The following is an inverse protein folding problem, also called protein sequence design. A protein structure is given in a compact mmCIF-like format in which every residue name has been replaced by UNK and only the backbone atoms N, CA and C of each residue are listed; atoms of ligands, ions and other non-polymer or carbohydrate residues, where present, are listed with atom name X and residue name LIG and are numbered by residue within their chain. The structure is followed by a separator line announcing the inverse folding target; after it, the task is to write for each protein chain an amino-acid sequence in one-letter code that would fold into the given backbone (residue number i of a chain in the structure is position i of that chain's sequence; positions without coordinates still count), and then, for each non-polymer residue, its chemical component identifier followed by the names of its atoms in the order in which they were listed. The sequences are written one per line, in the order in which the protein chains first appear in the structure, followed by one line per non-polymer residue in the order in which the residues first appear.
data_IF_811910659194
#
_entry.id   IF_811910659194
#
_cell.length_a   1.000
_cell.length_b   1.000
_cell.length_c   1.000
_cell.angle_alpha   90.00
_cell.angle_beta   90.00
_cell.angle_gamma   90.00
#
_symmetry.space_group_name_H-M   'P 1'
#
loop_
_entity.id
_entity.type
_entity.pdbx_description
1 polymer ?
#
# COMPACT_ATOMS: atom_id res chain seq x y z
N UNK A 1 13.52 -12.10 20.89
CA UNK A 1 12.45 -11.80 20.14
C UNK A 1 13.31 -10.42 19.88
N UNK A 2 13.72 -10.06 18.66
CA UNK A 2 14.38 -8.69 18.07
C UNK A 2 13.17 -7.81 18.60
N UNK A 3 13.03 -7.09 18.62
CA UNK A 3 12.26 -5.84 19.61
C UNK A 3 12.13 -5.14 17.70
N UNK A 4 13.12 -5.11 16.95
CA UNK A 4 13.59 -3.91 16.20
C UNK A 4 12.78 -4.67 15.11
N UNK A 5 12.57 -5.73 14.34
CA UNK A 5 11.38 -6.25 13.39
C UNK A 5 9.85 -5.88 13.34
N UNK A 6 9.54 -5.58 14.50
CA UNK A 6 8.33 -5.10 15.01
C UNK A 6 8.19 -3.89 14.46
N UNK A 7 8.96 -2.60 14.10
CA UNK A 7 8.60 -1.27 13.53
C UNK A 7 8.03 -1.08 12.21
N UNK A 8 6.54 -0.61 12.37
CA UNK A 8 6.00 -0.33 11.09
C UNK A 8 6.46 0.19 10.07
N UNK A 9 7.23 0.23 9.12
CA UNK A 9 7.84 1.43 7.88
C UNK A 9 6.27 2.01 7.28
N UNK A 10 7.32 2.79 6.52
CA UNK A 10 6.05 3.38 5.77
C UNK A 10 4.70 2.81 4.86
N UNK A 11 5.60 2.05 4.12
CA UNK A 11 4.54 1.56 3.66
C UNK A 11 3.42 0.61 3.58
N UNK A 12 4.43 -0.54 5.15
CA UNK A 12 3.64 -1.05 6.29
C UNK A 12 2.18 -0.25 6.94
N UNK A 13 3.01 0.71 6.64
CA UNK A 13 1.61 1.88 7.41
C UNK A 13 0.33 2.02 6.26
N UNK A 14 0.66 2.51 5.55
CA UNK A 14 -0.17 2.94 3.95
C UNK A 14 -1.04 1.86 3.95
N UNK A 15 -0.23 0.56 3.86
CA UNK A 15 -0.58 -0.74 3.25
C UNK A 15 -2.18 -1.05 4.62
N UNK A 16 -1.61 -0.74 5.38
CA UNK A 16 -2.68 -1.62 6.92
C UNK A 16 -3.57 -0.56 6.70
N UNK A 17 -3.58 0.74 6.45
CA UNK A 17 -4.72 1.85 6.29
C UNK A 17 -5.63 1.56 5.91
N UNK A 18 -4.64 1.21 4.15
CA UNK A 18 -5.71 1.03 2.80
C UNK A 18 -6.34 0.15 3.04
N UNK A 19 -6.07 -1.40 3.41
CA UNK A 19 -6.67 -2.68 3.72
C UNK A 19 -7.93 -2.60 4.50
N UNK A 20 -7.73 -1.94 6.03
CA UNK A 20 -8.86 -1.42 6.80
C UNK A 20 -9.88 -1.35 6.57
N UNK A 21 -9.68 0.40 5.46
CA UNK A 21 -10.50 1.01 4.93
C UNK A 21 -10.82 0.79 3.62
N UNK A 22 -10.08 -0.25 2.37
CA UNK A 22 -10.68 -0.56 1.80
C UNK A 22 -11.50 -1.65 1.34
N UNK A 23 -11.40 -2.49 2.73
CA UNK A 23 -12.63 -3.93 2.57
C UNK A 23 -13.81 -3.34 2.85
N UNK A 24 -13.98 -2.64 3.92
CA UNK A 24 -15.48 -2.39 4.12
C UNK A 24 -15.80 -1.21 2.86
N UNK A 25 -15.30 -0.46 2.22
CA UNK A 25 -15.52 0.67 1.00
C UNK A 25 -15.63 -0.77 -0.04
N UNK A 26 -15.13 -1.66 -0.03
CA UNK A 26 -14.89 -2.15 -1.37
C UNK A 26 -15.90 -3.51 -1.32
N UNK A 27 -16.85 -3.59 0.10
CA UNK A 27 -17.58 -4.54 0.24
C UNK A 27 -19.16 -3.64 -0.01
N UNK A 28 -18.76 -2.77 0.39
CA UNK A 28 -20.31 -0.75 0.32
C UNK A 28 -20.39 -1.14 -1.40
N UNK A 29 -19.35 -0.45 -2.01
CA UNK A 29 -19.36 -0.87 -3.70
C UNK A 29 -19.90 -2.07 -3.83
N UNK A 30 -19.86 -2.93 -3.99
CA UNK A 30 -20.32 -3.86 -4.36
C UNK A 30 -21.76 -4.43 -3.80
N UNK A 31 -22.78 -3.18 -3.50
CA UNK A 31 -23.82 -3.03 -3.09
C UNK A 31 -24.33 -2.81 -4.10
N UNK A 32 -23.50 -1.44 -4.44
CA UNK A 32 -24.68 -0.46 -5.43
C UNK A 32 -24.53 -1.19 -6.54
N UNK A 33 -25.77 -0.53 -7.69
CA UNK A 33 -25.75 -1.09 -8.87
C UNK A 33 -25.41 -0.45 -10.09
N UNK A 34 -25.21 -0.80 -11.34
CA UNK A 34 -24.38 -0.42 -12.26
C UNK A 34 -22.82 -0.09 -12.39
N UNK A 35 -22.21 0.75 -12.93
CA UNK A 35 -20.83 1.05 -12.99
C UNK A 35 -20.25 1.31 -11.73
N UNK A 36 -20.78 1.38 -10.79
CA UNK A 36 -20.40 1.75 -9.20
C UNK A 36 -20.22 0.32 -8.80
N UNK A 37 -20.94 -0.81 -9.28
CA UNK A 37 -19.85 -2.13 -8.51
C UNK A 37 -18.96 -2.16 -8.85
N UNK A 38 -18.72 -2.26 -10.67
CA UNK A 38 -17.16 -2.32 -10.97
C UNK A 38 -15.78 -1.61 -10.14
N UNK A 39 -16.31 -0.78 -9.16
CA UNK A 39 -15.49 0.19 -8.47
C UNK A 39 -15.37 -0.84 -7.24
N UNK A 40 -16.40 -1.08 -6.98
CA UNK A 40 -15.86 -2.79 -5.81
C UNK A 40 -15.13 -3.13 -6.53
N UNK A 41 -14.74 -4.18 -7.21
CA UNK A 41 -14.20 -5.01 -7.96
C UNK A 41 -12.41 -4.40 -7.95
N UNK A 42 -12.51 -3.18 -8.35
CA UNK A 42 -11.17 -2.19 -8.65
C UNK A 42 -10.10 -2.12 -7.23
N UNK A 43 -11.52 -1.92 -6.05
CA UNK A 43 -10.61 -1.49 -4.47
C UNK A 43 -10.17 -2.63 -4.52
N UNK A 44 -10.96 -3.66 -4.77
CA UNK A 44 -10.21 -5.15 -4.21
C UNK A 44 -9.37 -5.94 -4.44
N UNK A 45 -8.84 -5.27 -5.80
CA UNK A 45 -7.98 -5.08 -6.88
C UNK A 45 -6.63 -4.33 -5.86
N UNK A 46 -6.73 -3.31 -5.58
CA UNK A 46 -5.67 -2.12 -4.44
C UNK A 46 -5.50 -2.94 -3.75
N UNK A 47 -6.54 -3.60 -2.66
CA UNK A 47 -6.59 -3.94 -1.48
C UNK A 47 -5.85 -5.58 -1.74
N UNK A 48 -5.85 -6.13 -2.29
CA UNK A 48 -4.94 -7.12 -2.80
C UNK A 48 -3.78 -7.07 -3.48
N UNK A 49 -3.20 -6.00 -3.83
CA UNK A 49 -2.36 -5.04 -4.28
C UNK A 49 -1.52 -4.89 -2.86
N UNK A 50 -1.73 -4.05 -2.16
CA UNK A 50 -1.58 -3.32 -1.00
C UNK A 50 -1.27 -4.81 0.04
N UNK A 51 -1.74 -5.49 0.00
CA UNK A 51 -1.92 -6.89 0.80
C UNK A 51 -0.65 -7.40 0.32
N UNK A 52 -0.28 -7.94 -0.62
CA UNK A 52 1.41 -8.33 -1.34
C UNK A 52 1.90 -7.41 -1.23
N UNK A 53 2.18 -6.41 -1.55
CA UNK A 53 3.17 -4.88 -1.13
C UNK A 53 3.93 -4.93 0.31
N UNK A 54 2.69 -5.17 1.18
CA UNK A 54 2.49 -5.66 2.76
C UNK A 54 3.66 -7.00 3.19
N UNK A 55 3.44 -7.62 2.51
CA UNK A 55 4.15 -8.97 2.61
C UNK A 55 5.68 -8.81 1.93
N UNK A 56 5.84 -8.13 1.11
CA UNK A 56 7.39 -7.85 0.29
C UNK A 56 7.96 -7.32 1.43
N UNK A 57 6.81 -5.70 1.69
CA UNK A 57 7.75 -4.81 3.09
C UNK A 57 8.11 -5.53 4.17
N UNK A 58 7.54 -6.49 4.68
CA UNK A 58 7.61 -7.40 5.58
C UNK A 58 9.04 -8.56 5.32
N UNK A 59 9.33 -9.03 4.20
CA UNK A 59 10.51 -10.00 3.56
C UNK A 59 11.70 -8.92 3.64
N UNK A 60 11.72 -7.54 3.14
CA UNK A 60 12.40 -7.22 3.01
C UNK A 60 13.00 -6.09 4.40
N UNK A 61 12.47 -5.97 5.30
CA UNK A 61 12.45 -6.24 6.99
C UNK A 61 13.29 -7.22 7.21
N UNK A 62 13.03 -8.40 6.51
CA UNK A 62 14.01 -9.42 7.48
C UNK A 62 15.53 -9.47 6.98
N UNK A 63 15.61 -8.61 5.73
CA UNK A 63 17.52 -8.73 5.06
C UNK A 63 17.47 -7.31 5.75
N UNK A 64 17.30 -5.88 5.89
CA UNK A 64 17.00 -4.87 5.72
C UNK A 64 16.85 -4.16 7.16
N UNK A 65 17.16 -2.84 7.28
CA UNK A 65 17.66 -2.50 9.00
C UNK A 65 16.14 -1.46 8.33
N UNK A 66 15.35 -1.36 9.41
CA UNK A 66 14.20 -0.75 9.31
C UNK A 66 14.03 0.77 8.83
N UNK A 67 15.29 1.39 9.54
CA UNK A 67 15.32 2.98 8.65
C UNK A 67 15.65 3.38 7.79
N UNK A 68 16.64 2.36 7.28
CA UNK A 68 16.59 2.54 5.67
C UNK A 68 16.11 2.11 4.79
N UNK A 69 15.14 0.71 4.80
CA UNK A 69 14.17 0.79 4.63
C UNK A 69 12.81 1.73 4.21
N UNK A 70 12.51 2.16 5.06
CA UNK A 70 11.74 3.44 5.23
C UNK A 70 12.03 4.78 4.29
N UNK A 71 13.47 4.99 3.99
CA UNK A 71 13.50 6.52 3.41
C UNK A 71 14.18 6.11 2.03
N UNK A 72 14.39 4.56 1.21
CA UNK A 72 14.28 4.24 0.21
C UNK A 72 12.77 4.47 -0.25
N UNK A 73 11.50 3.93 0.97
CA UNK A 73 10.34 3.71 0.41
C UNK A 73 10.05 4.85 -0.31
N UNK A 74 10.07 6.16 0.55
CA UNK A 74 9.87 7.31 0.81
C UNK A 74 10.73 7.73 -0.59
N UNK A 75 11.97 7.69 -0.99
CA UNK A 75 12.55 8.27 -1.78
C UNK A 75 12.01 7.82 -3.28
N UNK A 76 11.87 6.53 -3.52
CA UNK A 76 10.97 5.65 -4.29
C UNK A 76 9.86 6.91 -4.85
N UNK A 77 8.64 6.88 -3.46
CA UNK A 77 7.60 7.45 -3.83
C UNK A 77 7.78 8.96 -4.12
N UNK A 78 8.66 9.74 -3.60
CA UNK A 78 8.95 10.85 -4.38
C UNK A 78 9.63 11.26 -5.66
N UNK A 79 10.49 10.01 -6.17
CA UNK A 79 10.84 10.00 -7.45
C UNK A 79 9.46 9.68 -8.27
N UNK A 80 8.55 8.97 -8.18
CA UNK A 80 7.64 8.36 -9.08
C UNK A 80 6.45 9.81 -9.18
N UNK A 81 6.52 10.11 -8.17
CA UNK A 81 5.79 11.80 -8.02
C UNK A 81 6.36 12.40 -8.81
N UNK A 82 7.49 12.89 -8.46
CA UNK A 82 8.60 13.71 -9.72
C UNK A 82 8.41 13.60 -11.10
N UNK A 83 8.36 12.34 -11.49
CA UNK A 83 8.01 12.08 -12.95
C UNK A 83 6.84 12.10 -13.48
N UNK A 84 5.82 11.97 -12.62
CA UNK A 84 4.59 12.11 -12.96
C UNK A 84 3.87 13.58 -13.43
N UNK A 85 4.44 14.89 -11.93
CA UNK A 85 4.21 15.64 -12.66
C UNK A 85 4.98 16.23 -13.98
N UNK A 86 6.12 15.72 -13.60
CA UNK A 86 7.33 16.30 -14.93
C UNK A 86 6.85 15.67 -16.35
N UNK A 87 5.97 14.86 -16.45
CA UNK A 87 5.31 14.06 -17.50
C UNK A 87 3.85 14.28 -17.68
N UNK A 88 2.93 14.93 -16.67
CA UNK A 88 1.94 15.72 -16.99
C UNK A 88 1.88 17.16 -18.00
N UNK A 89 3.13 17.61 -18.57
CA UNK A 89 3.04 18.40 -19.29
C UNK A 89 2.99 18.23 -21.11
#
# INVERSE_FOLDING_TARGET
MNIEKFKPTFASILSIIGIVAGIPFGFYCLTLTGGASLGGVIVFGIVIGLAVLLVIDRILLSFLNPKRLSIIEFGICVICLLIYFATED
#
